data_IF_774005123203
#
_entry.id   IF_774005123203
#
_cell.length_a   1.000
_cell.length_b   1.000
_cell.length_c   1.000
_cell.angle_alpha   90.00
_cell.angle_beta   90.00
_cell.angle_gamma   90.00
#
_symmetry.space_group_name_H-M   'P 1'
#
loop_
_entity.id
_entity.type
_entity.pdbx_description
1 polymer ?
#
# COMPACT_ATOMS: atom_id res chain seq x y z
N UNK A 1 -28.58 12.77 10.12
CA UNK A 1 -27.37 13.53 9.65
C UNK A 1 -26.05 12.06 9.09
N UNK A 2 -25.95 11.13 10.05
CA UNK A 2 -25.57 10.17 9.59
C UNK A 2 -25.17 9.43 7.78
N UNK A 3 -25.90 9.52 7.29
CA UNK A 3 -26.06 9.00 6.25
C UNK A 3 -25.34 9.55 4.87
N UNK A 4 -25.59 10.78 4.71
CA UNK A 4 -24.96 12.12 3.83
C UNK A 4 -23.83 12.14 3.66
N UNK A 5 -23.34 11.96 4.85
CA UNK A 5 -21.83 12.43 5.40
C UNK A 5 -21.07 10.59 4.90
N UNK A 6 -21.42 9.34 5.21
CA UNK A 6 -20.91 8.26 4.73
C UNK A 6 -20.98 8.58 3.32
N UNK A 7 -22.44 8.69 2.58
CA UNK A 7 -22.17 8.93 1.38
C UNK A 7 -20.74 10.10 0.36
N UNK A 8 -20.68 11.05 0.88
CA UNK A 8 -19.62 11.39 0.59
C UNK A 8 -18.11 11.10 1.24
N UNK A 9 -18.15 10.57 1.91
CA UNK A 9 -16.80 9.29 2.32
C UNK A 9 -16.32 8.22 1.15
N UNK A 10 -17.78 8.10 0.79
CA UNK A 10 -17.22 6.88 0.14
C UNK A 10 -17.15 7.25 -1.27
N UNK A 11 -17.86 8.39 -1.87
CA UNK A 11 -17.20 9.16 -3.21
C UNK A 11 -15.34 9.68 -3.29
N UNK A 12 -15.26 8.99 -1.97
CA UNK A 12 -13.80 10.11 -1.73
C UNK A 12 -12.70 8.62 -2.14
N UNK A 13 -13.41 7.37 -1.33
CA UNK A 13 -12.67 6.12 -1.44
C UNK A 13 -12.41 5.63 -2.71
N UNK A 14 -11.06 5.07 -3.27
CA UNK A 14 -11.02 4.39 -3.66
C UNK A 14 -10.65 2.90 -3.96
N UNK A 15 -10.44 1.61 -4.50
CA UNK A 15 -10.06 0.70 -4.27
C UNK A 15 -8.35 0.57 -5.20
N UNK A 16 -7.18 0.18 -4.60
CA UNK A 16 -5.91 0.32 -4.94
C UNK A 16 -5.55 -0.88 -4.06
N UNK A 17 -4.80 -1.37 -5.33
CA UNK A 17 -3.91 -2.20 -5.53
C UNK A 17 -2.54 -2.26 -4.96
N UNK A 18 -1.80 -2.51 -3.76
CA UNK A 18 -0.48 -2.21 -3.34
C UNK A 18 0.31 -3.77 -3.79
N UNK A 19 1.33 -3.59 -4.04
CA UNK A 19 2.42 -4.76 -3.66
C UNK A 19 3.71 -3.78 -3.48
N UNK A 20 4.28 -5.11 -2.46
CA UNK A 20 5.41 -4.59 -1.68
C UNK A 20 6.60 -5.28 -1.97
N UNK A 21 8.14 -4.27 -1.71
CA UNK A 21 9.59 -5.39 -1.86
C UNK A 21 10.14 -5.47 -0.50
N UNK A 22 10.69 -6.90 0.16
CA UNK A 22 11.19 -6.57 1.37
C UNK A 22 12.72 -6.41 1.26
N UNK A 23 13.09 -5.94 0.17
CA UNK A 23 14.85 -5.21 0.19
C UNK A 23 14.64 -4.14 -0.66
N UNK A 24 15.65 -2.99 -0.75
CA UNK A 24 15.60 -1.68 -1.30
C UNK A 24 16.10 -2.54 -2.75
N UNK A 25 16.75 -3.36 -3.29
CA UNK A 25 16.63 -3.40 -4.01
C UNK A 25 16.09 -5.54 -4.79
N UNK A 26 15.24 -5.15 -4.10
CA UNK A 26 14.43 -6.19 -3.96
C UNK A 26 13.22 -6.28 -5.67
N UNK A 27 12.82 -7.52 -6.03
CA UNK A 27 12.10 -7.10 -7.37
C UNK A 27 10.69 -7.30 -7.16
N UNK A 28 9.42 -6.88 -7.48
CA UNK A 28 8.56 -6.99 -6.83
C UNK A 28 7.64 -8.42 -7.91
N UNK A 29 7.40 -9.11 -7.19
CA UNK A 29 7.14 -10.83 -7.31
C UNK A 29 5.61 -10.73 -8.31
N UNK A 30 5.29 -9.73 -8.66
CA UNK A 30 3.68 -9.87 -9.37
C UNK A 30 2.66 -10.35 -8.79
N UNK A 31 2.94 -11.52 -7.73
CA UNK A 31 1.94 -12.12 -7.44
C UNK A 31 1.41 -12.10 -5.69
N UNK A 32 1.84 -10.53 -4.90
CA UNK A 32 1.94 -10.29 -3.79
C UNK A 32 1.76 -9.08 -3.57
N UNK A 33 -0.10 -8.92 -4.14
CA UNK A 33 -0.76 -7.37 -3.86
C UNK A 33 -1.35 -7.51 -2.58
N UNK A 34 -1.97 -6.72 -2.59
CA UNK A 34 -3.30 -6.64 -1.46
C UNK A 34 -4.44 -5.15 -1.56
N UNK A 35 -5.09 -5.49 -1.84
CA UNK A 35 -6.03 -4.61 -2.26
C UNK A 35 -6.65 -3.94 -0.85
N UNK A 36 -6.94 -2.42 -0.90
CA UNK A 36 -6.91 -1.46 0.26
C UNK A 36 -7.31 -0.40 -0.38
N UNK A 37 -8.77 0.09 0.54
CA UNK A 37 -9.18 0.80 0.61
C UNK A 37 -8.87 2.04 0.51
N UNK A 38 -8.45 3.38 0.01
CA UNK A 38 -7.86 4.66 0.53
C UNK A 38 -8.36 6.00 -0.26
N UNK A 39 -8.33 7.22 -0.13
CA UNK A 39 -8.48 8.52 -0.49
C UNK A 39 -7.24 8.80 -1.68
N UNK A 40 -5.95 8.20 -1.62
CA UNK A 40 -5.08 8.45 -2.76
C UNK A 40 -4.56 7.22 -2.37
N UNK A 41 -3.27 7.33 -3.20
CA UNK A 41 -1.92 5.71 -3.45
C UNK A 41 -1.25 6.18 -2.43
N UNK A 42 -0.47 6.91 -1.83
CA UNK A 42 0.09 7.08 -0.31
C UNK A 42 -0.58 6.80 0.35
N UNK A 43 -1.91 6.63 1.21
CA UNK A 43 -2.47 6.45 1.80
C UNK A 43 -3.13 4.67 2.03
N UNK A 44 -2.65 4.27 0.84
CA UNK A 44 -3.10 2.89 0.40
C UNK A 44 -1.81 2.32 0.52
N UNK A 45 -0.59 2.65 0.42
CA UNK A 45 0.77 2.00 1.09
C UNK A 45 0.62 2.06 2.59
N UNK A 46 0.04 3.49 3.28
CA UNK A 46 0.41 3.49 5.04
C UNK A 46 -0.67 2.79 5.33
N UNK A 47 -1.64 2.61 4.63
CA UNK A 47 -3.15 1.44 5.68
C UNK A 47 -2.35 -0.03 5.04
N UNK A 48 -1.59 -0.43 4.35
CA UNK A 48 -0.89 -1.40 3.70
C UNK A 48 0.18 -1.81 4.93
N UNK A 49 1.22 -0.87 5.16
CA UNK A 49 2.02 -0.98 6.13
C UNK A 49 1.69 -0.98 7.72
N UNK A 50 0.70 -0.35 7.78
CA UNK A 50 -0.24 -0.56 9.55
C UNK A 50 -0.53 -1.99 9.48
N UNK A 51 -1.32 -2.74 8.64
CA UNK A 51 -1.45 -4.05 9.03
C UNK A 51 0.07 -5.26 9.13
N UNK A 52 1.36 -4.55 8.91
CA UNK A 52 2.15 -5.13 9.09
C UNK A 52 2.89 -6.21 7.88
N UNK A 53 1.95 -5.75 6.69
CA UNK A 53 2.81 -6.17 5.38
C UNK A 53 3.78 -5.13 5.15
N UNK A 54 4.79 -5.41 4.41
CA UNK A 54 6.35 -5.17 3.93
C UNK A 54 6.96 -4.56 5.55
N UNK A 55 6.66 -4.77 7.06
CA UNK A 55 7.38 -5.46 7.71
C UNK A 55 8.51 -6.40 7.79
N UNK A 56 9.19 -6.48 7.99
CA UNK A 56 9.94 -7.16 7.65
C UNK A 56 10.03 -7.79 9.77
N UNK A 57 8.84 -8.35 10.43
CA UNK A 57 8.92 -8.80 11.78
C UNK A 57 9.47 -10.17 12.20
N UNK A 58 10.93 -9.61 11.54
CA UNK A 58 11.90 -10.87 12.27
C UNK A 58 12.20 -10.54 13.70
N UNK A 59 11.74 -10.88 14.92
CA UNK A 59 11.74 -10.53 15.96
C UNK A 59 13.22 -11.13 16.18
N UNK A 60 13.93 -10.23 16.16
CA UNK A 60 15.48 -10.68 16.41
C UNK A 60 16.59 -10.21 15.65
N UNK A 61 16.10 -9.25 14.56
CA UNK A 61 17.47 -8.72 13.41
C UNK A 61 17.18 -7.16 13.51
N UNK A 62 17.44 -6.22 14.18
CA UNK A 62 17.45 -4.75 14.33
C UNK A 62 17.94 -4.44 12.80
N UNK A 63 18.61 -5.28 12.39
CA UNK A 63 19.80 -4.97 11.06
C UNK A 63 19.23 -5.71 9.65
N UNK A 64 18.45 -5.11 9.19
CA UNK A 64 18.36 -5.23 7.68
C UNK A 64 16.83 -4.66 6.88
N UNK A 65 17.25 -3.50 6.74
CA UNK A 65 16.82 -2.18 5.91
C UNK A 65 14.90 -2.27 6.20
N UNK A 66 14.56 -1.25 7.07
CA UNK A 66 13.18 -1.02 6.41
C UNK A 66 13.07 -0.29 5.41
N UNK A 67 13.51 -0.40 4.17
CA UNK A 67 13.40 -0.21 2.65
C UNK A 67 12.36 -0.75 1.83
N UNK A 68 11.21 -1.01 2.57
CA UNK A 68 10.05 -2.03 1.62
C UNK A 68 9.61 -0.36 0.84
N UNK A 69 9.43 -1.44 -0.76
CA UNK A 69 9.53 -0.54 -1.74
C UNK A 69 7.61 -0.48 -2.23
N UNK A 70 7.43 0.27 -2.26
CA UNK A 70 5.30 -0.12 -2.19
C UNK A 70 5.25 0.51 -4.06
N UNK A 71 4.67 -0.23 -5.11
CA UNK A 71 4.06 0.46 -5.91
C UNK A 71 2.43 0.15 -5.71
N UNK A 72 1.62 0.95 -7.03
CA UNK A 72 0.65 1.18 -6.12
C UNK A 72 -0.40 1.37 -7.69
N UNK A 73 -1.47 0.57 -7.74
CA UNK A 73 -2.52 1.08 -9.34
C UNK A 73 -3.56 1.24 -8.52
N UNK A 74 -5.15 1.68 -9.01
CA UNK A 74 -6.12 1.62 -9.03
C UNK A 74 -6.88 0.23 -10.00
N UNK A 75 -7.19 -0.39 -8.71
CA UNK A 75 -7.96 -2.11 -8.99
C UNK A 75 -8.55 -1.89 -10.17
N UNK A 76 -9.58 -1.28 -10.30
CA UNK A 76 -10.02 -1.24 -11.50
C UNK A 76 -9.84 -0.71 -13.23
N UNK A 77 -8.67 -0.13 -12.83
CA UNK A 77 -8.03 0.47 -13.79
C UNK A 77 -7.10 -0.66 -14.55
N UNK A 78 -6.63 -0.45 -16.10
CA UNK A 78 -6.19 -1.20 -16.70
C UNK A 78 -4.60 -0.19 -16.34
N UNK A 79 -4.08 0.72 -15.20
CA UNK A 79 -3.46 1.67 -15.23
C UNK A 79 -1.92 1.01 -14.94
N UNK A 80 -0.84 1.15 -15.38
CA UNK A 80 0.43 0.66 -14.80
C UNK A 80 1.07 1.06 -13.08
N UNK A 81 1.00 0.24 -12.82
CA UNK A 81 2.13 0.05 -11.24
C UNK A 81 2.91 1.40 -11.56
N UNK A 82 2.58 2.67 -10.33
CA UNK A 82 3.15 3.14 -9.63
C UNK A 82 3.92 3.02 -8.66
N UNK A 83 5.11 3.48 -8.58
CA UNK A 83 6.33 3.50 -7.48
C UNK A 83 6.60 4.22 -6.52
N UNK A 84 5.65 4.29 -5.57
CA UNK A 84 5.55 5.09 -4.31
C UNK A 84 6.87 5.39 -3.33
N UNK A 85 7.71 5.90 -3.67
CA UNK A 85 8.50 5.95 -2.18
C UNK A 85 8.01 6.47 -0.76
N UNK A 86 7.93 6.21 -0.31
CA UNK A 86 7.53 6.30 1.47
C UNK A 86 8.57 6.36 1.83
N UNK A 87 8.90 7.25 2.68
CA UNK A 87 9.85 7.92 3.52
C UNK A 87 9.36 7.49 4.82
N UNK A 88 8.89 7.09 5.96
CA UNK A 88 7.91 6.83 7.09
C UNK A 88 9.41 7.56 8.27
#
# INVERSE_FOLDING_TARGET
>A
MKAKHFKKLRKQLKWYDVDTTYGLFGDFKGDSWHTVLAKNPKQACYRLQKRGIGRNLTVGSISKEMWARFRVKLTESSNHWRNISYFG
#
